data_IF_358808269513
#
_entry.id   IF_358808269513
#
_cell.length_a   1.000
_cell.length_b   1.000
_cell.length_c   1.000
_cell.angle_alpha   90.00
_cell.angle_beta   90.00
_cell.angle_gamma   90.00
#
_symmetry.space_group_name_H-M   'P 1'
#
loop_
_entity.id
_entity.type
_entity.pdbx_description
1 polymer ?
#
# COMPACT_ATOMS: atom_id res chain seq x y z
N UNK A 1 -17.58 -1.88 1.80
CA UNK A 1 -16.87 -0.74 2.20
C UNK A 1 -16.38 0.48 1.02
N UNK A 2 -16.48 1.89 1.10
CA UNK A 2 -16.32 2.23 0.15
C UNK A 2 -14.58 2.35 -0.09
N UNK A 3 -14.29 2.73 -1.20
CA UNK A 3 -12.45 2.81 -1.68
C UNK A 3 -12.29 4.45 -1.79
N UNK A 4 -12.26 4.33 -0.08
CA UNK A 4 -12.08 5.96 0.39
C UNK A 4 -10.40 6.38 0.19
N UNK A 5 -9.43 5.25 -0.14
CA UNK A 5 -8.21 5.66 -0.34
C UNK A 5 -7.82 4.71 -1.72
N UNK A 6 -7.22 5.31 -2.50
CA UNK A 6 -7.00 5.10 -4.06
C UNK A 6 -5.59 5.37 -3.50
N UNK A 7 -4.50 4.47 -4.68
CA UNK A 7 -3.16 5.08 -4.37
C UNK A 7 -2.21 4.39 -5.94
N UNK A 8 -1.44 4.91 -6.69
CA UNK A 8 -1.05 5.31 -7.47
C UNK A 8 0.48 4.68 -8.06
N UNK A 9 0.27 3.23 -8.22
CA UNK A 9 1.99 2.28 -8.68
C UNK A 9 2.98 3.19 -8.90
N UNK A 10 4.33 3.35 -7.99
CA UNK A 10 5.05 4.05 -8.88
C UNK A 10 5.97 3.71 -9.74
N UNK A 11 5.49 2.68 -10.07
CA UNK A 11 6.21 1.47 -11.02
C UNK A 11 5.42 1.34 -12.23
N UNK A 12 3.96 1.32 -12.48
CA UNK A 12 3.54 1.33 -13.44
C UNK A 12 2.28 1.76 -13.85
N UNK A 13 2.34 3.26 -12.50
CA UNK A 13 1.09 3.77 -12.74
C UNK A 13 -0.43 3.71 -12.55
N UNK A 14 -0.61 2.29 -12.49
CA UNK A 14 -1.77 1.81 -11.88
C UNK A 14 -2.75 2.44 -10.82
N UNK A 15 -3.50 3.22 -10.84
CA UNK A 15 -4.65 3.52 -9.81
C UNK A 15 -5.60 2.42 -8.97
N UNK A 16 -5.68 2.23 -8.04
CA UNK A 16 -6.28 1.46 -8.04
C UNK A 16 -6.91 1.69 -5.92
N UNK A 17 -7.68 0.92 -5.26
CA UNK A 17 -8.10 1.35 -3.92
C UNK A 17 -7.23 0.61 -3.14
N UNK A 18 -6.39 0.56 -2.31
CA UNK A 18 -5.86 0.38 -0.96
C UNK A 18 -6.31 -1.39 -0.91
N UNK A 19 -7.77 -1.68 -0.71
CA UNK A 19 -8.41 -3.25 -0.76
C UNK A 19 -7.57 -4.23 -1.70
N UNK A 20 -7.20 -3.53 -3.07
CA UNK A 20 -6.80 -4.29 -4.01
C UNK A 20 -5.09 -4.67 -4.54
N UNK A 21 -4.59 -4.35 -3.12
CA UNK A 21 -2.97 -4.87 -3.45
C UNK A 21 -2.97 -5.47 -2.42
N UNK A 22 -1.77 -6.58 -3.39
CA UNK A 22 -1.61 -8.22 -2.82
C UNK A 22 -0.39 -7.81 -1.15
N UNK A 23 -1.02 -8.54 -0.53
CA UNK A 23 -0.92 -8.97 0.86
C UNK A 23 0.32 -9.81 1.48
N UNK A 24 1.26 -9.57 1.76
CA UNK A 24 2.16 -10.64 1.87
C UNK A 24 3.07 -10.28 3.50
N UNK A 25 2.54 -11.44 3.79
CA UNK A 25 3.51 -11.64 5.43
C UNK A 25 4.46 -11.80 5.59
N UNK A 26 5.05 -11.21 6.38
CA UNK A 26 6.55 -11.56 6.35
C UNK A 26 6.54 -11.34 8.35
N UNK A 27 7.73 -12.63 8.68
CA UNK A 27 8.30 -12.44 9.73
C UNK A 27 8.43 -10.75 10.63
N UNK A 28 8.86 -9.85 9.83
CA UNK A 28 9.62 -9.02 10.43
C UNK A 28 8.49 -7.71 9.95
N UNK A 29 7.32 -8.17 9.16
CA UNK A 29 6.19 -7.11 8.35
C UNK A 29 5.20 -7.28 7.70
N UNK A 30 5.00 -6.61 7.24
CA UNK A 30 3.62 -6.74 6.31
C UNK A 30 3.96 -5.97 4.39
N UNK A 31 4.29 -6.57 3.29
CA UNK A 31 4.40 -6.23 2.22
C UNK A 31 3.45 -5.62 1.47
N UNK A 32 2.91 -4.47 0.77
CA UNK A 32 1.31 -4.80 0.32
C UNK A 32 2.27 -4.61 -1.33
N UNK A 33 1.75 -5.19 -2.34
CA UNK A 33 2.48 -5.39 -3.77
C UNK A 33 1.16 -4.88 -4.67
N UNK A 34 2.14 -4.48 -5.87
CA UNK A 34 0.75 -4.12 -6.80
C UNK A 34 0.38 -5.39 -7.45
N UNK A 35 -1.05 -5.52 -7.64
CA UNK A 35 -1.29 -6.39 -8.48
C UNK A 35 -1.17 -7.03 -9.83
N UNK A 36 -0.76 -5.88 -10.73
CA UNK A 36 -0.47 -5.87 -11.67
C UNK A 36 1.14 -5.98 -12.02
N UNK A 37 2.02 -5.56 -11.10
CA UNK A 37 3.69 -5.07 -11.94
C UNK A 37 4.11 -5.64 -11.09
N UNK A 38 3.61 -6.17 -9.40
CA UNK A 38 4.19 -6.80 -8.25
C UNK A 38 5.29 -6.08 -7.21
N UNK A 39 5.00 -4.40 -7.85
CA UNK A 39 6.31 -3.88 -6.64
C UNK A 39 6.02 -3.42 -5.29
N UNK A 40 6.59 -3.42 -4.98
CA UNK A 40 6.53 -3.28 -3.55
C UNK A 40 6.05 -1.88 -3.23
N UNK A 41 4.93 -1.61 -2.80
CA UNK A 41 4.24 -0.27 -2.59
C UNK A 41 4.15 0.15 -1.20
N UNK A 42 4.02 -0.37 -0.16
CA UNK A 42 3.96 -0.32 0.97
C UNK A 42 4.62 -1.46 2.00
N UNK A 43 5.08 -1.04 2.86
CA UNK A 43 5.65 -1.92 4.19
C UNK A 43 5.43 -1.08 5.42
N UNK A 44 4.57 -2.44 6.12
CA UNK A 44 4.40 -1.84 7.33
C UNK A 44 4.53 -2.79 8.52
N UNK A 45 5.67 -1.67 9.26
CA UNK A 45 5.97 -2.61 10.10
C UNK A 45 5.59 -2.19 11.64
N UNK A 46 4.87 -3.03 12.19
CA UNK A 46 4.21 -2.90 13.63
C UNK A 46 4.39 -3.50 14.96
N UNK A 47 4.85 -2.53 16.00
CA UNK A 47 5.79 -2.97 17.31
C UNK A 47 4.86 -2.51 18.43
N UNK A 48 4.94 -3.34 19.44
CA UNK A 48 4.03 -2.91 20.30
C UNK A 48 3.24 -1.65 20.35
N UNK A 49 3.79 -0.12 20.41
CA UNK A 49 2.47 0.80 20.29
C UNK A 49 3.37 1.37 19.34
N UNK A 50 4.34 0.95 18.15
CA UNK A 50 4.37 1.75 17.07
C UNK A 50 4.37 1.10 15.72
N UNK A 51 4.27 1.92 14.67
CA UNK A 51 3.97 1.07 13.48
C UNK A 51 4.64 2.19 12.18
N UNK A 52 4.92 1.79 11.51
CA UNK A 52 5.78 2.53 10.51
C UNK A 52 5.53 1.87 8.94
N UNK A 53 5.16 3.17 8.69
CA UNK A 53 4.64 2.71 7.13
C UNK A 53 5.90 3.34 6.15
N UNK A 54 6.28 2.62 5.42
CA UNK A 54 6.96 2.82 4.33
C UNK A 54 6.38 2.74 2.73
N UNK A 55 6.24 4.05 2.12
CA UNK A 55 5.46 4.10 1.02
C UNK A 55 5.90 4.39 0.35
N UNK A 56 7.40 4.61 0.04
CA UNK A 56 8.36 4.73 -1.86
C UNK A 56 7.39 3.97 -2.11
N UNK A 57 6.93 3.24 -2.61
CA UNK A 57 6.61 2.67 -4.04
C UNK A 57 4.96 3.12 -4.70
N UNK A 58 4.98 4.01 -3.86
CA UNK A 58 3.48 4.97 -4.03
C UNK A 58 3.68 5.86 -4.59
N UNK A 59 3.43 6.37 -6.24
CA UNK A 59 3.63 7.79 -6.34
C UNK A 59 2.50 8.75 -6.26
N UNK A 60 1.21 8.33 -5.62
CA UNK A 60 0.35 9.17 -5.25
C UNK A 60 -0.53 8.32 -4.20
N UNK A 61 -0.78 9.30 -3.60
CA UNK A 61 -2.18 8.68 -2.56
C UNK A 61 -3.37 9.92 -2.58
N UNK A 62 -4.35 9.17 -2.70
CA UNK A 62 -5.72 9.75 -2.84
C UNK A 62 -6.76 9.58 -1.82
N UNK A 63 -7.02 10.21 -0.76
CA UNK A 63 -7.78 10.40 0.12
C UNK A 63 -9.06 10.85 0.00
N UNK A 64 -10.69 10.50 -0.06
CA UNK A 64 -11.37 11.14 0.13
C UNK A 64 -12.19 11.57 0.84
N UNK A 65 -12.61 12.72 1.34
CA UNK A 65 -12.46 13.37 2.03
C UNK A 65 -14.17 13.67 2.02
N UNK A 66 -15.09 13.27 3.30
CA UNK A 66 -16.65 13.58 3.24
C UNK A 66 -16.88 14.70 4.63
#
# INVERSE_FOLDING_TARGET
MRDIIKMTCGNCGLVQPLAALRLYGLPMGNILRCPRCQAALIRAVAREQDCWLDLRGVAALHLRLE
#
